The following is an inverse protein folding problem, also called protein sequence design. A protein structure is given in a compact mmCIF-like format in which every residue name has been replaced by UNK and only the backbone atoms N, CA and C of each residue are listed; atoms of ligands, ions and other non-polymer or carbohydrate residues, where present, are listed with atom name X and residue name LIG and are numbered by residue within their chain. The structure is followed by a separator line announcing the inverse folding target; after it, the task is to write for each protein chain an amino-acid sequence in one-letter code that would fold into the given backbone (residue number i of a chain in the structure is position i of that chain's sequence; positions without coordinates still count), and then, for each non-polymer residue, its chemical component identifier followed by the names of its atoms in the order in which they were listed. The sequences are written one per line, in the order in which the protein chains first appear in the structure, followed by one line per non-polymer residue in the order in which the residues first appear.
data_IF_105363300653
#
_entry.id   IF_105363300653
#
_cell.length_a   1.000
_cell.length_b   1.000
_cell.length_c   1.000
_cell.angle_alpha   90.00
_cell.angle_beta   90.00
_cell.angle_gamma   90.00
#
_symmetry.space_group_name_H-M   'P 1'
#
loop_
_entity.id
_entity.type
_entity.pdbx_description
1 polymer ?
#
# COMPACT_ATOMS: atom_id res chain seq x y z
N UNK A 1 5.61 -39.68 -29.53
CA UNK A 1 6.88 -39.89 -28.86
C UNK A 1 8.17 -38.58 -29.18
N UNK A 2 8.35 -37.55 -28.85
CA UNK A 2 9.49 -36.67 -28.40
C UNK A 2 8.66 -35.60 -28.42
N UNK A 3 9.21 -35.19 -26.68
CA UNK A 3 9.37 -33.64 -26.01
C UNK A 3 10.22 -34.11 -24.73
N UNK A 4 10.81 -34.41 -23.99
CA UNK A 4 11.11 -34.70 -22.98
C UNK A 4 12.61 -33.59 -22.42
N UNK A 5 13.13 -32.86 -23.34
CA UNK A 5 14.79 -32.82 -23.35
C UNK A 5 14.80 -31.35 -22.85
N UNK A 6 13.32 -30.36 -23.15
CA UNK A 6 13.35 -28.97 -22.13
C UNK A 6 13.42 -28.52 -20.65
N UNK A 7 13.25 -29.30 -19.79
CA UNK A 7 13.08 -29.21 -18.68
C UNK A 7 14.49 -29.24 -17.90
N UNK A 8 15.50 -29.58 -18.41
CA UNK A 8 16.44 -29.49 -17.63
C UNK A 8 17.61 -29.13 -17.52
N UNK A 9 17.09 -27.38 -18.22
CA UNK A 9 17.76 -26.54 -18.00
C UNK A 9 17.38 -24.99 -17.11
N UNK A 10 16.83 -24.93 -16.56
CA UNK A 10 16.12 -24.09 -15.89
C UNK A 10 16.44 -24.19 -14.22
N UNK A 11 17.04 -25.02 -13.83
CA UNK A 11 17.32 -25.43 -12.39
C UNK A 11 18.61 -24.98 -12.00
N UNK A 12 19.38 -24.30 -12.67
CA UNK A 12 20.96 -23.78 -11.75
C UNK A 12 21.18 -22.34 -11.79
N UNK A 13 20.16 -21.38 -11.67
CA UNK A 13 20.17 -20.21 -12.09
C UNK A 13 20.12 -19.10 -10.53
N UNK A 14 18.75 -20.26 -10.03
CA UNK A 14 18.23 -19.25 -8.41
C UNK A 14 19.02 -19.84 -7.34
N UNK A 15 20.40 -19.99 -7.40
CA UNK A 15 20.95 -20.69 -6.27
C UNK A 15 22.15 -19.31 -5.46
N UNK A 16 22.49 -18.07 -6.31
CA UNK A 16 23.38 -17.68 -5.57
C UNK A 16 22.68 -15.94 -5.26
N UNK A 17 22.38 -15.61 -3.79
CA UNK A 17 21.98 -13.92 -3.78
C UNK A 17 21.66 -13.91 -2.09
N UNK A 18 21.60 -14.85 -1.20
CA UNK A 18 21.54 -15.11 0.21
C UNK A 18 23.03 -15.37 1.39
N UNK A 19 23.99 -14.56 1.03
CA UNK A 19 25.44 -15.08 1.83
C UNK A 19 25.99 -13.64 2.28
N UNK A 20 25.72 -13.47 3.68
CA UNK A 20 26.31 -12.06 3.71
C UNK A 20 25.68 -11.08 4.53
N UNK A 21 25.12 -11.03 5.95
CA UNK A 21 25.94 -10.23 6.86
C UNK A 21 25.15 -10.65 8.19
N UNK A 22 26.47 -11.03 9.30
CA UNK A 22 26.84 -11.32 10.60
C UNK A 22 27.69 -10.61 11.32
N UNK A 23 27.84 -10.02 12.34
CA UNK A 23 28.80 -9.20 12.86
C UNK A 23 27.99 -8.34 14.37
N UNK A 24 27.63 -8.40 15.22
CA UNK A 24 28.27 -8.60 15.75
C UNK A 24 27.92 -7.02 17.21
N UNK A 25 27.46 -6.57 18.20
CA UNK A 25 27.10 -5.42 18.96
C UNK A 25 27.92 -5.85 20.19
N UNK A 26 29.19 -5.17 20.59
CA UNK A 26 29.58 -5.00 21.99
C UNK A 26 29.36 -4.22 22.54
N UNK A 27 28.25 -3.58 24.03
CA UNK A 27 27.85 -3.09 24.63
C UNK A 27 28.58 -2.36 25.39
N UNK A 28 28.33 -0.78 25.81
CA UNK A 28 28.64 0.06 26.67
C UNK A 28 27.50 0.89 27.06
N UNK A 29 27.00 0.25 28.44
CA UNK A 29 26.52 1.04 29.50
C UNK A 29 27.02 2.74 29.86
N UNK A 30 26.49 3.39 30.00
CA UNK A 30 26.37 4.99 29.97
C UNK A 30 25.35 5.56 31.25
N UNK A 31 25.67 6.12 32.39
CA UNK A 31 24.98 6.08 33.31
C UNK A 31 24.13 7.56 33.56
N UNK A 32 23.23 7.53 34.32
CA UNK A 32 22.47 9.18 34.98
C UNK A 32 23.21 9.88 35.47
N UNK A 33 23.05 11.34 35.06
CA UNK A 33 23.67 12.21 35.93
C UNK A 33 22.36 13.05 35.95
N UNK A 34 21.20 13.17 37.06
CA UNK A 34 20.87 14.49 37.78
C UNK A 34 21.12 15.24 37.86
N UNK A 35 20.74 16.86 37.84
CA UNK A 35 21.32 18.00 38.51
C UNK A 35 19.63 18.68 38.19
N UNK A 36 19.56 19.18 39.55
CA UNK A 36 18.23 19.84 39.72
C UNK A 36 18.82 21.36 40.50
N UNK A 37 17.78 22.49 39.73
CA UNK A 37 18.04 23.68 40.29
C UNK A 37 16.50 24.37 40.40
N UNK A 38 15.44 24.52 41.47
CA UNK A 38 14.09 25.69 41.08
C UNK A 38 15.08 27.41 41.30
N UNK A 39 14.53 28.25 41.21
CA UNK A 39 12.90 28.52 41.57
C UNK A 39 12.50 29.63 41.47
N UNK A 40 11.36 30.18 41.06
CA UNK A 40 10.93 31.84 41.73
C UNK A 40 11.01 32.99 41.27
N UNK A 41 10.10 33.65 40.57
CA UNK A 41 10.07 35.06 40.19
C UNK A 41 8.30 35.18 39.14
N UNK A 42 7.42 35.50 40.33
CA UNK A 42 5.83 35.55 39.93
C UNK A 42 5.41 37.23 40.02
N UNK A 43 4.56 37.15 38.96
CA UNK A 43 3.58 38.02 38.58
C UNK A 43 3.66 39.45 38.66
N UNK A 44 2.53 40.05 38.20
CA UNK A 44 1.05 40.49 38.24
C UNK A 44 0.12 40.59 36.99
N UNK A 45 -1.44 39.97 37.47
CA UNK A 45 -2.37 40.25 36.74
C UNK A 45 -2.57 40.51 35.44
N UNK A 46 -3.69 39.93 34.69
CA UNK A 46 -4.83 40.66 34.44
C UNK A 46 -6.00 39.48 33.82
N UNK A 47 -7.03 39.30 34.61
CA UNK A 47 -8.28 38.64 34.17
C UNK A 47 -8.77 39.02 32.86
N UNK A 48 -9.26 38.65 31.92
CA UNK A 48 -10.19 38.58 30.65
C UNK A 48 -10.53 36.75 30.48
N UNK A 49 -11.94 36.60 30.27
CA UNK A 49 -12.70 35.48 30.37
C UNK A 49 -12.82 34.55 28.91
N UNK A 50 -12.61 34.09 28.99
CA UNK A 50 -13.80 32.72 28.22
C UNK A 50 -13.47 32.66 26.40
N UNK A 51 -12.72 32.13 26.28
CA UNK A 51 -13.40 31.79 24.70
C UNK A 51 -13.07 30.16 24.82
N UNK A 52 -13.99 29.06 24.72
CA UNK A 52 -14.05 28.02 24.66
C UNK A 52 -13.19 27.14 23.34
N UNK A 53 -12.31 26.93 23.91
CA UNK A 53 -11.19 26.02 22.85
C UNK A 53 -11.64 24.72 22.69
N UNK A 54 -12.70 24.06 21.63
CA UNK A 54 -12.50 23.16 21.21
C UNK A 54 -11.14 22.05 21.68
N UNK A 55 -11.03 21.59 22.97
CA UNK A 55 -9.75 20.45 23.03
C UNK A 55 -10.41 19.56 22.33
N UNK A 56 -10.15 19.18 21.04
CA UNK A 56 -10.66 17.76 20.41
C UNK A 56 -10.07 16.49 21.60
N UNK A 57 -10.88 16.28 22.52
CA UNK A 57 -10.80 15.01 23.55
C UNK A 57 -10.48 13.98 22.42
N UNK A 58 -9.16 13.50 22.64
CA UNK A 58 -9.05 11.65 21.75
C UNK A 58 -10.05 10.88 21.97
N UNK A 59 -10.83 10.41 21.57
CA UNK A 59 -12.28 9.56 21.48
C UNK A 59 -11.05 8.60 22.06
N UNK A 60 -11.92 7.78 23.35
CA UNK A 60 -10.92 6.67 23.79
C UNK A 60 -10.68 5.53 22.99
N UNK A 61 -9.43 4.83 22.75
CA UNK A 61 -9.50 3.94 21.89
C UNK A 61 -10.62 2.60 22.34
N UNK A 62 -11.34 2.35 20.81
CA UNK A 62 -12.32 1.18 21.53
C UNK A 62 -11.37 0.08 21.96
N UNK A 63 -11.78 -0.42 22.70
CA UNK A 63 -11.33 -1.65 23.34
C UNK A 63 -10.97 -2.82 22.18
N UNK A 64 -11.71 -2.64 21.10
CA UNK A 64 -11.46 -4.00 20.22
C UNK A 64 -10.52 -3.52 19.39
N UNK A 65 -10.17 -1.93 19.36
CA UNK A 65 -9.04 -1.65 18.49
C UNK A 65 -7.25 -2.61 19.06
N UNK A 66 -7.83 -2.12 20.09
CA UNK A 66 -6.52 -2.54 21.26
C UNK A 66 -5.97 -4.22 20.94
N UNK A 67 -7.65 -4.80 21.36
CA UNK A 67 -7.38 -6.02 21.47
C UNK A 67 -6.80 -6.50 19.89
N UNK A 68 -7.67 -6.30 18.77
CA UNK A 68 -7.28 -6.62 17.06
C UNK A 68 -5.51 -6.53 17.50
N UNK A 69 -4.71 -5.24 17.81
CA UNK A 69 -3.08 -4.88 17.87
C UNK A 69 -2.25 -5.93 18.15
N UNK A 70 -3.19 -6.03 19.67
CA UNK A 70 -2.28 -7.33 20.46
C UNK A 70 -2.16 -8.61 19.78
N UNK A 71 -3.75 -8.81 18.97
CA UNK A 71 -3.48 -10.49 18.17
C UNK A 71 -2.62 -10.43 17.34
N UNK A 72 -2.69 -9.23 16.39
CA UNK A 72 -1.51 -9.08 15.09
C UNK A 72 -0.27 -9.05 15.47
N UNK A 73 -0.04 -8.57 16.69
CA UNK A 73 1.37 -8.64 16.78
C UNK A 73 1.96 -10.04 17.57
N UNK A 74 0.98 -10.46 18.32
CA UNK A 74 1.30 -11.99 19.24
C UNK A 74 1.15 -13.23 18.17
N UNK A 75 0.18 -12.65 17.04
CA UNK A 75 0.60 -14.12 15.98
C UNK A 75 0.99 -13.49 14.59
N UNK A 76 1.88 -12.43 14.94
CA UNK A 76 3.39 -12.12 13.34
C UNK A 76 2.14 -11.88 12.46
N UNK A 77 1.01 -10.96 12.21
CA UNK A 77 0.23 -10.22 11.34
C UNK A 77 1.00 -8.49 10.97
N UNK A 78 1.07 -8.29 12.23
CA UNK A 78 2.06 -7.16 12.30
C UNK A 78 3.32 -7.33 13.02
N UNK A 79 4.54 -6.43 12.29
CA UNK A 79 6.00 -6.23 13.15
C UNK A 79 6.00 -5.06 13.50
N UNK A 80 6.64 -5.17 14.40
CA UNK A 80 7.47 -3.91 15.51
C UNK A 80 6.71 -4.02 16.87
N UNK A 81 7.42 -3.01 17.54
CA UNK A 81 6.70 -2.51 18.68
C UNK A 81 5.18 -1.87 19.08
N UNK A 82 4.35 -2.13 20.30
CA UNK A 82 3.04 -1.02 20.34
C UNK A 82 3.33 0.20 19.72
N UNK A 83 4.12 0.75 20.43
CA UNK A 83 4.26 2.19 20.15
C UNK A 83 4.66 2.87 18.57
N UNK A 84 4.86 1.56 17.77
CA UNK A 84 5.30 2.10 16.53
C UNK A 84 3.88 1.86 16.04
N UNK A 85 2.76 0.74 16.10
CA UNK A 85 1.97 0.12 15.94
C UNK A 85 0.61 1.11 16.44
N UNK A 86 0.90 2.71 16.17
CA UNK A 86 -0.47 3.59 16.55
C UNK A 86 -1.19 3.50 15.51
N UNK A 87 -2.31 3.78 15.10
CA UNK A 87 -3.78 3.72 14.24
C UNK A 87 -2.91 4.88 13.34
N UNK A 88 -2.21 5.94 13.71
CA UNK A 88 -1.41 7.20 12.44
C UNK A 88 -0.63 6.58 11.52
N UNK A 89 0.20 5.17 12.30
CA UNK A 89 1.58 4.64 12.07
C UNK A 89 0.97 4.09 10.59
N UNK A 90 -0.08 3.06 11.15
CA UNK A 90 -0.83 1.84 10.22
C UNK A 90 -1.41 2.55 9.10
N UNK A 91 -1.74 4.11 9.21
CA UNK A 91 -2.81 4.37 8.31
C UNK A 91 -1.91 5.18 7.36
N UNK A 92 -0.71 5.47 7.84
CA UNK A 92 0.28 6.33 6.93
C UNK A 92 1.51 5.95 6.46
N UNK A 93 1.65 4.20 6.86
CA UNK A 93 2.45 3.54 6.05
C UNK A 93 3.85 3.33 6.45
N UNK A 94 3.56 4.47 8.17
CA UNK A 94 5.19 4.82 8.86
C UNK A 94 5.40 3.40 9.47
N UNK A 95 4.93 2.12 9.40
CA UNK A 95 4.63 1.14 10.63
C UNK A 95 6.19 0.11 9.69
N UNK A 96 6.88 -0.60 10.81
CA UNK A 96 7.51 -1.27 10.84
C UNK A 96 7.21 -2.75 9.64
N UNK A 97 6.66 -2.51 8.87
CA UNK A 97 5.82 -3.35 7.89
C UNK A 97 4.83 -4.73 8.71
N UNK A 98 4.24 -5.30 7.73
CA UNK A 98 3.68 -6.71 8.43
C UNK A 98 4.88 -7.87 8.36
N UNK A 99 4.11 -8.76 9.56
CA UNK A 99 4.83 -10.08 9.66
C UNK A 99 4.42 -11.13 8.83
N UNK A 100 4.98 -12.33 8.67
CA UNK A 100 4.90 -13.31 7.96
C UNK A 100 3.60 -14.05 7.61
N UNK A 101 2.54 -13.60 8.31
CA UNK A 101 1.25 -14.11 8.28
C UNK A 101 0.63 -12.73 7.72
N UNK A 102 0.68 -11.43 8.01
CA UNK A 102 0.02 -10.19 7.01
C UNK A 102 1.15 -10.14 5.48
N UNK A 103 2.39 -10.67 5.40
CA UNK A 103 2.45 -10.66 4.36
C UNK A 103 1.77 -11.61 3.41
N UNK A 104 1.30 -12.74 3.62
CA UNK A 104 0.77 -13.76 3.00
C UNK A 104 -0.40 -13.26 3.01
N UNK A 105 -1.16 -12.93 3.49
CA UNK A 105 -2.48 -12.33 3.25
C UNK A 105 -2.82 -11.13 2.60
N UNK A 106 -1.76 -10.07 2.48
CA UNK A 106 -1.46 -9.77 1.22
C UNK A 106 -1.47 -9.67 0.08
N UNK A 107 -0.29 -11.33 0.04
CA UNK A 107 -0.29 -11.74 -0.95
C UNK A 107 -1.61 -12.40 -1.46
N UNK A 108 -2.25 -13.22 -0.88
CA UNK A 108 -3.58 -13.85 -1.43
C UNK A 108 -4.23 -12.72 -1.73
N UNK A 109 -4.46 -11.64 -1.32
CA UNK A 109 -5.31 -10.69 -1.82
C UNK A 109 -5.50 -10.17 -2.56
N UNK A 110 -3.54 -9.76 -2.85
CA UNK A 110 -3.47 -9.05 -4.11
C UNK A 110 -3.24 -10.41 -5.81
N UNK A 111 -3.40 -11.39 -5.36
CA UNK A 111 -3.36 -12.41 -5.96
C UNK A 111 -5.38 -12.31 -6.61
N UNK A 112 -5.74 -12.38 -5.44
CA UNK A 112 -7.31 -12.46 -5.73
C UNK A 112 -7.94 -10.96 -6.89
N UNK A 113 -7.00 -9.89 -6.52
CA UNK A 113 -7.26 -8.97 -7.22
C UNK A 113 -7.20 -9.15 -8.72
N UNK A 114 -5.88 -9.35 -8.73
CA UNK A 114 -5.28 -9.96 -9.90
C UNK A 114 -6.12 -10.89 -10.90
N UNK A 115 -6.57 -11.85 -10.10
CA UNK A 115 -7.34 -12.64 -10.76
C UNK A 115 -8.64 -12.59 -11.53
N UNK A 116 -9.15 -11.41 -10.36
CA UNK A 116 -10.81 -10.63 -10.80
C UNK A 116 -10.24 -9.37 -11.70
N UNK A 117 -9.18 -8.59 -11.77
CA UNK A 117 -9.16 -7.20 -12.33
C UNK A 117 -8.69 -7.96 -14.19
N UNK A 118 -7.34 -8.65 -14.37
CA UNK A 118 -6.25 -9.06 -15.21
C UNK A 118 -6.78 -10.41 -15.59
N UNK A 119 -6.69 -11.24 -14.90
CA UNK A 119 -6.74 -12.74 -15.68
C UNK A 119 -8.15 -12.77 -16.26
N UNK A 120 -9.30 -12.56 -15.42
CA UNK A 120 -10.76 -12.55 -16.19
C UNK A 120 -11.48 -11.93 -17.12
N UNK A 121 -10.08 -10.91 -17.66
CA UNK A 121 -10.45 -9.73 -18.87
C UNK A 121 -9.42 -9.83 -19.46
N UNK A 122 -9.45 -10.15 -20.67
CA UNK A 122 -8.85 -9.99 -21.83
C UNK A 122 -8.33 -9.03 -22.55
N UNK A 123 -9.15 -7.69 -22.17
CA UNK A 123 -8.53 -6.11 -22.36
C UNK A 123 -7.98 -5.16 -21.29
N UNK A 124 -7.46 -6.29 -20.38
CA UNK A 124 -6.05 -6.22 -19.50
C UNK A 124 -5.00 -6.66 -19.65
N UNK A 125 -3.96 -5.70 -19.24
CA UNK A 125 -2.86 -5.79 -19.61
C UNK A 125 -1.82 -5.52 -18.37
N UNK A 126 -0.62 -6.70 -17.96
CA UNK A 126 0.06 -6.53 -17.25
C UNK A 126 1.13 -5.78 -17.62
N UNK A 127 1.44 -4.38 -16.74
CA UNK A 127 2.15 -3.43 -17.17
C UNK A 127 3.39 -3.49 -15.97
N UNK A 128 4.73 -3.11 -16.17
CA UNK A 128 5.78 -2.60 -15.11
C UNK A 128 6.05 -1.10 -15.24
N UNK A 129 6.61 -0.71 -14.08
CA UNK A 129 6.64 0.59 -13.94
C UNK A 129 7.90 0.79 -13.06
N UNK A 130 8.97 1.63 -13.24
CA UNK A 130 9.94 2.31 -12.36
C UNK A 130 9.53 2.69 -11.19
N UNK A 131 10.35 2.92 -9.95
CA UNK A 131 9.66 3.53 -8.93
C UNK A 131 10.13 4.80 -8.80
N UNK A 132 10.83 5.61 -9.44
CA UNK A 132 11.10 6.72 -9.78
C UNK A 132 10.58 7.55 -11.05
N UNK A 133 10.02 8.48 -10.76
CA UNK A 133 9.44 9.62 -12.20
C UNK A 133 10.53 10.73 -12.79
N UNK A 134 11.22 11.30 -13.81
CA UNK A 134 11.62 11.48 -14.54
C UNK A 134 11.01 13.28 -14.32
N UNK A 135 11.39 14.27 -13.60
CA UNK A 135 10.55 15.56 -13.69
C UNK A 135 11.28 16.53 -13.18
N UNK A 136 11.17 18.04 -13.05
CA UNK A 136 10.91 19.16 -12.72
C UNK A 136 9.86 19.27 -11.31
N UNK A 137 10.48 19.74 -10.18
CA UNK A 137 9.14 20.25 -9.32
C UNK A 137 8.20 21.28 -9.96
N UNK A 138 7.24 21.25 -10.15
CA UNK A 138 5.81 22.29 -9.59
C UNK A 138 6.28 22.69 -8.42
N UNK A 139 5.94 24.13 -8.09
CA UNK A 139 6.17 24.53 -6.79
C UNK A 139 5.21 24.10 -6.07
N UNK A 140 5.13 23.62 -5.04
CA UNK A 140 4.66 22.87 -3.74
C UNK A 140 4.28 21.14 -4.06
N UNK A 141 5.08 20.73 -5.26
CA UNK A 141 5.43 18.90 -4.81
C UNK A 141 6.36 18.31 -3.58
N UNK A 142 5.81 17.79 -3.03
CA UNK A 142 6.36 17.04 -1.73
C UNK A 142 6.81 16.13 -2.11
N UNK A 143 6.84 15.34 -2.51
CA UNK A 143 7.54 14.13 -3.23
C UNK A 143 9.47 14.13 -2.84
N UNK A 144 9.70 13.08 -2.28
CA UNK A 144 11.12 13.17 -2.14
C UNK A 144 12.32 13.16 -3.71
N UNK A 145 13.35 13.05 -3.38
CA UNK A 145 14.26 12.62 -4.26
C UNK A 145 15.11 11.84 -4.07
N UNK A 146 15.82 11.21 -5.16
CA UNK A 146 16.75 10.27 -5.56
C UNK A 146 18.07 11.27 -5.31
N UNK A 147 18.60 11.11 -4.51
CA UNK A 147 20.07 12.22 -4.40
C UNK A 147 21.31 11.27 -4.73
N UNK A 148 22.58 11.07 -5.42
CA UNK A 148 23.38 10.78 -4.87
C UNK A 148 24.23 11.25 -4.03
N UNK A 149 24.41 10.29 -2.52
CA UNK A 149 25.23 10.62 -1.76
C UNK A 149 26.77 11.15 -2.16
N UNK A 150 27.31 10.52 -3.54
CA UNK A 150 28.66 11.21 -3.88
C UNK A 150 29.09 13.01 -4.33
N UNK A 151 27.57 12.65 -4.95
CA UNK A 151 27.72 14.44 -5.40
C UNK A 151 27.24 15.47 -4.89
N UNK A 152 26.56 14.73 -3.39
CA UNK A 152 26.17 15.42 -2.01
C UNK A 152 27.73 15.52 -1.47
N UNK A 153 28.89 14.75 -1.15
CA UNK A 153 29.88 14.55 -0.42
C UNK A 153 30.96 15.38 -1.36
N UNK A 154 31.03 15.23 -2.59
CA UNK A 154 32.08 15.90 -4.03
C UNK A 154 32.01 17.46 -3.49
N UNK A 155 30.88 18.20 -3.27
CA UNK A 155 30.21 19.54 -2.87
C UNK A 155 30.40 20.23 -1.72
N UNK A 156 30.04 19.38 -0.37
CA UNK A 156 30.87 19.50 1.06
C UNK A 156 32.34 19.28 0.98
N UNK A 157 33.14 18.23 0.04
CA UNK A 157 34.48 18.63 0.05
C UNK A 157 34.92 19.75 -0.27
N UNK A 158 34.61 20.62 -1.17
CA UNK A 158 34.59 21.86 -2.24
C UNK A 158 34.50 23.18 -0.53
N UNK A 159 35.82 23.34 0.19
CA UNK A 159 35.68 24.13 1.21
C UNK A 159 35.42 26.18 0.49
N UNK A 160 35.76 26.47 -1.12
CA UNK A 160 35.77 27.47 -1.31
C UNK A 160 34.17 27.85 -2.27
N UNK A 161 33.07 27.16 -2.51
CA UNK A 161 31.89 27.26 -2.79
C UNK A 161 31.60 28.80 -2.88
N UNK A 162 31.40 29.52 -3.88
CA UNK A 162 30.25 30.97 -2.98
C UNK A 162 28.61 30.08 -3.04
N UNK A 163 28.21 31.25 -2.49
CA UNK A 163 27.00 31.17 -2.10
C UNK A 163 25.79 30.75 -3.19
N UNK A 164 25.97 31.49 -4.32
CA UNK A 164 25.73 31.60 -5.57
C UNK A 164 25.57 30.26 -6.55
N UNK A 165 27.32 29.18 -6.29
CA UNK A 165 27.05 28.00 -6.91
C UNK A 165 26.41 26.85 -6.18
N UNK A 166 26.51 27.44 -4.99
CA UNK A 166 25.45 26.52 -4.16
C UNK A 166 24.36 26.11 -4.48
N UNK A 167 23.44 27.33 -4.72
CA UNK A 167 22.61 27.45 -4.92
C UNK A 167 21.82 26.94 -6.29
N UNK A 168 22.83 27.03 -6.96
CA UNK A 168 23.09 26.69 -8.21
C UNK A 168 22.77 25.40 -8.92
N UNK A 169 24.05 24.61 -8.03
CA UNK A 169 23.63 23.37 -7.84
C UNK A 169 22.47 22.50 -7.32
N UNK A 170 21.73 23.18 -5.93
CA UNK A 170 20.63 22.63 -5.36
C UNK A 170 19.45 22.79 -6.44
N UNK A 171 19.07 23.92 -7.14
CA UNK A 171 18.31 23.87 -7.99
C UNK A 171 18.68 23.24 -9.56
N UNK A 172 20.15 22.54 -9.50
CA UNK A 172 20.33 21.66 -10.91
C UNK A 172 19.51 20.39 -10.25
N UNK A 173 20.15 19.94 -9.04
CA UNK A 173 19.73 18.82 -8.24
C UNK A 173 17.72 18.29 -7.82
N UNK A 174 17.51 19.25 -7.86
CA UNK A 174 15.85 19.71 -8.19
C UNK A 174 15.33 19.47 -9.29
N UNK A 175 16.43 19.68 -10.62
CA UNK A 175 15.81 19.71 -11.25
C UNK A 175 15.83 18.49 -12.21
N UNK A 176 17.06 18.13 -11.94
CA UNK A 176 17.58 16.33 -12.78
C UNK A 176 17.36 15.47 -11.86
N UNK A 177 17.56 15.36 -10.87
CA UNK A 177 16.62 14.53 -9.58
C UNK A 177 15.80 13.57 -9.97
N UNK A 178 15.68 12.45 -9.91
CA UNK A 178 14.47 11.62 -10.03
C UNK A 178 13.42 11.64 -9.21
N UNK A 179 12.16 11.99 -8.88
CA UNK A 179 11.62 11.64 -7.55
C UNK A 179 10.88 10.32 -7.40
N UNK A 180 10.51 9.78 -6.28
CA UNK A 180 9.81 8.58 -5.96
C UNK A 180 8.41 9.41 -6.79
N UNK A 181 7.58 7.89 -6.85
CA UNK A 181 6.50 7.93 -7.17
C UNK A 181 5.80 7.91 -6.21
N UNK A 182 4.26 8.97 -6.28
CA UNK A 182 3.13 8.67 -5.47
C UNK A 182 2.33 8.34 -5.74
N UNK A 183 1.99 7.78 -7.18
CA UNK A 183 1.18 6.70 -7.54
C UNK A 183 1.73 5.81 -8.67
N UNK A 184 0.55 4.93 -9.35
CA UNK A 184 1.27 3.89 -10.43
C UNK A 184 0.61 4.60 -11.76
N UNK A 185 0.06 5.41 -12.08
CA UNK A 185 -0.54 6.19 -12.91
C UNK A 185 0.15 6.41 -13.88
N UNK A 186 1.24 7.15 -14.01
CA UNK A 186 2.35 7.81 -14.34
C UNK A 186 2.82 6.58 -15.41
N UNK A 187 3.27 5.42 -14.70
CA UNK A 187 3.88 4.53 -15.41
C UNK A 187 3.14 3.55 -16.29
N UNK A 188 1.90 3.32 -15.90
CA UNK A 188 0.77 2.94 -17.25
C UNK A 188 0.51 4.31 -17.74
N UNK A 189 0.56 5.56 -18.16
CA UNK A 189 0.74 6.11 -19.38
C UNK A 189 1.76 6.39 -20.42
N UNK A 190 2.77 5.73 -19.66
CA UNK A 190 4.44 5.59 -20.19
C UNK A 190 4.04 4.28 -21.52
N UNK A 191 3.41 3.42 -20.41
CA UNK A 191 3.35 1.95 -21.49
C UNK A 191 2.22 2.28 -22.37
N UNK A 192 1.15 3.29 -22.40
CA UNK A 192 0.01 3.58 -23.25
C UNK A 192 0.29 3.41 -24.58
N UNK A 193 1.46 4.00 -25.68
CA UNK A 193 1.53 3.73 -27.14
C UNK A 193 2.25 2.37 -27.35
N UNK A 194 2.77 1.60 -26.24
CA UNK A 194 3.20 0.25 -26.88
C UNK A 194 2.27 -1.02 -26.53
N UNK A 195 1.03 -0.36 -25.47
CA UNK A 195 -0.15 -1.54 -25.36
C UNK A 195 -1.23 -1.08 -26.18
N UNK A 196 -1.45 0.28 -27.09
CA UNK A 196 -2.21 0.65 -27.90
C UNK A 196 -1.66 -0.44 -29.33
N UNK A 197 -0.53 -0.57 -29.79
CA UNK A 197 -0.10 -1.08 -30.96
C UNK A 197 -0.36 -2.46 -30.94
N UNK A 198 -0.38 -2.88 -29.33
CA UNK A 198 -0.83 -4.43 -29.08
C UNK A 198 -1.81 -5.03 -29.51
N UNK A 199 -3.06 -4.63 -29.36
CA UNK A 199 -4.18 -4.32 -29.14
C UNK A 199 -4.62 -3.92 -30.60
N UNK A 200 -3.80 -3.45 -31.75
CA UNK A 200 -4.47 -2.93 -32.73
C UNK A 200 -4.86 -1.25 -32.78
N UNK A 201 -4.87 -0.58 -31.58
CA UNK A 201 -5.59 0.46 -31.38
C UNK A 201 -7.17 0.52 -31.33
N UNK A 202 -7.57 -1.08 -30.61
CA UNK A 202 -9.05 -0.93 -30.46
C UNK A 202 -8.85 -0.60 -28.88
N UNK A 203 -10.09 0.52 -29.05
CA UNK A 203 -10.38 0.61 -27.31
C UNK A 203 -11.59 -0.15 -27.08
N UNK A 204 -12.29 -0.34 -25.95
CA UNK A 204 -11.35 0.54 -24.51
C UNK A 204 -10.14 -1.07 -24.08
N UNK A 205 -9.46 -0.58 -23.42
CA UNK A 205 -8.35 -1.54 -22.76
C UNK A 205 -8.25 -0.86 -21.58
N UNK A 206 -7.20 -2.07 -20.28
CA UNK A 206 -7.26 -1.89 -19.53
C UNK A 206 -5.21 -1.95 -19.16
N UNK A 207 -4.35 -1.05 -18.07
CA UNK A 207 -3.56 -1.45 -17.89
C UNK A 207 -3.12 -1.98 -16.17
N UNK A 208 -3.01 -2.82 -15.60
CA UNK A 208 -2.77 -2.99 -14.45
C UNK A 208 -1.43 -3.29 -13.96
N UNK A 209 -1.41 -2.47 -12.92
CA UNK A 209 -0.05 -2.80 -12.18
C UNK A 209 -0.60 -3.35 -10.23
N UNK A 210 0.58 -4.07 -9.38
CA UNK A 210 0.65 -3.69 -8.23
C UNK A 210 1.84 -3.43 -7.77
N UNK A 211 2.07 -2.40 -7.28
CA UNK A 211 3.64 -1.69 -6.69
C UNK A 211 3.22 -1.35 -5.29
N UNK A 212 4.65 -0.53 -4.97
CA UNK A 212 4.46 0.16 -3.66
C UNK A 212 5.10 1.61 -4.26
N UNK A 213 4.18 2.42 -3.76
CA UNK A 213 4.08 3.69 -3.41
C UNK A 213 4.38 4.60 -2.45
N UNK A 214 4.79 6.06 -2.56
CA UNK A 214 5.55 6.54 -1.60
C UNK A 214 5.14 7.74 -1.35
N UNK A 215 4.44 7.97 0.04
CA UNK A 215 4.36 9.42 0.06
C UNK A 215 4.27 10.27 1.95
N UNK A 216 4.38 11.35 1.45
CA UNK A 216 5.25 12.56 2.17
C UNK A 216 4.13 12.38 3.69
N UNK A 217 4.37 11.73 4.59
CA UNK A 217 4.25 12.21 5.87
C UNK A 217 4.35 13.43 6.69
N UNK A 218 3.59 14.20 7.18
CA UNK A 218 3.92 15.29 7.95
C UNK A 218 3.88 14.87 9.30
N UNK A 219 4.56 14.41 9.97
CA UNK A 219 4.06 13.80 11.63
C UNK A 219 4.84 15.69 12.51
N UNK A 220 3.63 16.07 13.15
CA UNK A 220 3.73 17.31 14.06
C UNK A 220 3.74 16.94 15.37
N UNK A 221 3.79 15.74 15.39
CA UNK A 221 3.50 15.31 16.70
C UNK A 221 5.05 14.80 17.81
N UNK A 222 6.34 14.23 16.67
CA UNK A 222 7.41 13.45 17.22
C UNK A 222 8.57 14.02 17.01
N UNK A 223 8.94 15.31 15.85
CA UNK A 223 10.09 15.93 15.51
C UNK A 223 9.79 17.30 15.63
N UNK A 224 10.91 18.05 16.38
CA UNK A 224 10.85 19.51 16.21
C UNK A 224 11.20 20.19 15.38
N UNK A 225 11.99 19.55 14.06
CA UNK A 225 12.64 19.58 12.56
C UNK A 225 11.98 19.32 11.67
N UNK A 226 11.64 20.06 10.76
CA UNK A 226 10.51 20.06 9.64
C UNK A 226 10.91 18.49 8.62
N UNK A 227 11.54 17.38 8.97
CA UNK A 227 11.90 16.29 8.27
C UNK A 227 10.40 15.59 8.13
N UNK A 228 10.01 15.53 7.20
CA UNK A 228 9.04 14.70 6.56
C UNK A 228 9.52 13.27 7.00
N UNK A 229 8.29 12.34 7.13
CA UNK A 229 8.63 11.08 7.29
C UNK A 229 8.01 10.51 5.79
N UNK A 230 9.00 9.10 5.65
CA UNK A 230 8.57 8.88 3.77
C UNK A 230 7.59 7.66 4.17
N UNK A 231 6.07 7.31 4.14
CA UNK A 231 5.12 6.57 4.20
C UNK A 231 4.91 5.24 3.11
N UNK A 232 5.51 4.00 3.41
CA UNK A 232 5.19 3.43 2.02
C UNK A 232 3.77 2.61 2.23
N UNK A 233 3.23 2.60 0.49
CA UNK A 233 1.81 1.92 1.31
C UNK A 233 1.96 1.04 -0.75
N UNK A 234 1.35 -0.53 -0.64
CA UNK A 234 1.24 -1.05 -1.41
C UNK A 234 -0.27 -0.59 -2.49
N UNK A 235 -0.04 -0.33 -3.81
CA UNK A 235 -0.92 0.78 -4.70
C UNK A 235 -1.26 -0.87 -5.35
N UNK A 236 -2.50 -1.17 -5.61
CA UNK A 236 -3.56 -1.53 -6.70
C UNK A 236 -3.88 -1.28 -7.95
N UNK A 237 -3.56 -0.81 -8.67
CA UNK A 237 -3.72 0.08 -10.08
C UNK A 237 -4.64 -0.11 -11.07
N UNK A 238 -5.56 0.13 -11.82
CA UNK A 238 -5.70 0.04 -13.06
C UNK A 238 -5.83 1.22 -13.59
N UNK A 239 -5.68 1.41 -14.92
CA UNK A 239 -5.65 2.63 -15.48
C UNK A 239 -6.35 2.04 -16.89
N UNK A 240 -8.05 2.99 -17.04
CA UNK A 240 -8.50 1.80 -17.95
C UNK A 240 -8.60 3.24 -18.85
N UNK A 241 -8.70 2.71 -20.91
CA UNK A 241 -8.48 3.60 -21.80
C UNK A 241 -9.65 3.51 -22.65
N UNK A 242 -10.76 4.23 -22.42
CA UNK A 242 -11.88 4.16 -22.94
C UNK A 242 -12.51 5.81 -24.03
N UNK A 243 -13.11 5.45 -24.90
CA UNK A 243 -14.07 6.72 -25.38
C UNK A 243 -14.68 7.56 -24.40
N UNK A 244 -14.75 9.09 -24.89
CA UNK A 244 -15.23 9.91 -23.98
C UNK A 244 -16.95 9.67 -23.57
N UNK A 245 -17.05 9.03 -24.69
CA UNK A 245 -19.10 8.76 -24.91
C UNK A 245 -19.10 7.89 -23.98
N UNK A 246 -18.43 6.89 -23.76
CA UNK A 246 -18.80 5.75 -22.15
C UNK A 246 -17.93 5.32 -21.24
N UNK A 247 -16.76 6.92 -21.11
CA UNK A 247 -16.30 6.89 -20.02
C UNK A 247 -17.13 6.74 -18.67
N UNK A 248 -18.42 7.36 -18.40
CA UNK A 248 -19.25 7.40 -17.61
C UNK A 248 -19.59 6.11 -17.38
N UNK A 249 -20.07 5.26 -18.29
CA UNK A 249 -20.66 4.15 -17.89
C UNK A 249 -19.85 2.98 -17.58
N UNK A 250 -18.01 2.99 -17.65
CA UNK A 250 -17.34 2.54 -17.28
C UNK A 250 -16.57 2.66 -16.27
N UNK A 251 -16.87 3.99 -15.67
CA UNK A 251 -16.67 4.46 -14.48
C UNK A 251 -17.82 4.02 -13.23
N UNK A 252 -18.94 3.70 -13.81
CA UNK A 252 -19.93 3.04 -12.91
C UNK A 252 -19.72 1.42 -13.07
N UNK A 253 -19.53 0.98 -14.03
CA UNK A 253 -19.14 -0.53 -13.84
C UNK A 253 -17.86 -1.25 -12.95
N UNK A 254 -16.94 -0.31 -13.10
CA UNK A 254 -15.74 -0.43 -12.23
C UNK A 254 -16.03 -0.26 -10.85
N UNK A 255 -17.34 0.72 -10.53
CA UNK A 255 -17.38 1.35 -9.00
C UNK A 255 -18.15 -0.14 -7.97
N UNK A 256 -19.37 -0.05 -9.00
CA UNK A 256 -19.97 -1.43 -8.64
C UNK A 256 -18.94 -3.00 -8.18
N UNK A 257 -18.24 -3.48 -9.59
CA UNK A 257 -17.70 -4.57 -9.27
C UNK A 257 -16.62 -4.58 -8.25
N UNK A 258 -16.11 -2.91 -8.59
CA UNK A 258 -15.09 -2.95 -6.91
C UNK A 258 -15.53 -3.17 -5.80
N UNK A 259 -16.84 -2.60 -5.68
CA UNK A 259 -17.44 -2.61 -4.55
C UNK A 259 -17.64 -4.23 -4.06
N UNK A 260 -18.52 -4.82 -4.82
CA UNK A 260 -18.98 -6.18 -5.18
C UNK A 260 -17.65 -7.45 -4.56
N UNK A 261 -16.52 -6.54 -5.48
CA UNK A 261 -15.24 -7.67 -5.11
C UNK A 261 -14.82 -7.60 -3.60
N UNK A 262 -15.03 -5.85 -2.96
CA UNK A 262 -14.56 -5.81 -1.26
C UNK A 262 -15.54 -6.30 -0.54
N UNK A 263 -16.79 -6.46 -1.14
CA UNK A 263 -18.03 -7.13 -0.29
C UNK A 263 -17.96 -8.63 -0.37
N UNK A 264 -17.73 -9.40 -1.16
CA UNK A 264 -17.23 -10.78 -1.54
C UNK A 264 -16.36 -11.44 -0.60
N UNK A 265 -15.24 -10.91 -0.20
CA UNK A 265 -14.67 -11.52 1.19
C UNK A 265 -14.73 -10.99 2.51
N UNK A 266 -15.61 -10.34 2.78
CA UNK A 266 -16.10 -9.57 3.95
C UNK A 266 -17.34 -10.74 4.57
N UNK A 267 -17.01 -10.37 5.98
CA UNK A 267 -18.13 -10.84 6.92
C UNK A 267 -18.94 -10.11 7.18
N UNK A 268 -18.67 -8.74 7.04
CA UNK A 268 -19.73 -8.01 7.31
C UNK A 268 -20.02 -6.73 6.32
N UNK A 269 -20.49 -7.32 4.78
CA UNK A 269 -20.38 -6.45 3.63
C UNK A 269 -21.12 -5.23 3.79
N UNK A 270 -22.10 -4.57 4.89
CA UNK A 270 -22.43 -3.91 5.11
C UNK A 270 -21.05 -2.09 5.23
N UNK A 271 -20.17 -2.71 6.18
CA UNK A 271 -18.63 -1.66 6.75
C UNK A 271 -17.99 -1.43 4.86
N UNK A 272 -18.42 -1.78 4.34
CA UNK A 272 -17.99 -1.45 2.83
C UNK A 272 -18.78 -0.12 2.20
N UNK A 273 -18.63 0.97 1.45
CA UNK A 273 -19.40 1.77 1.22
C UNK A 273 -18.49 2.68 0.08
N UNK A 274 -19.79 3.42 -0.78
CA UNK A 274 -18.88 4.51 -1.81
C UNK A 274 -19.50 5.66 -1.66
N UNK A 275 -18.65 6.48 -1.99
CA UNK A 275 -19.48 8.05 -1.62
C UNK A 275 -18.58 8.40 -3.51
N UNK A 276 -19.97 9.30 -3.87
CA UNK A 276 -19.65 9.99 -4.87
C UNK A 276 -18.64 11.38 -4.45
N UNK A 277 -17.43 11.60 -5.32
CA UNK A 277 -16.70 12.81 -5.31
C UNK A 277 -16.45 13.31 -6.40
N UNK A 278 -16.08 15.07 -6.30
CA UNK A 278 -15.27 15.84 -7.59
C UNK A 278 -14.17 15.99 -6.78
N UNK A 279 -13.43 16.38 -8.24
CA UNK A 279 -11.74 16.98 -7.87
C UNK A 279 -12.22 17.94 -7.90
N UNK A 280 -10.88 19.25 -7.57
CA UNK A 280 -10.98 20.41 -7.87
C UNK A 280 -11.24 21.08 -9.15
N UNK A 281 -10.78 19.83 -10.21
CA UNK A 281 -11.24 20.60 -11.51
C UNK A 281 -12.99 20.25 -12.02
N UNK A 282 -13.58 19.73 -11.04
CA UNK A 282 -14.65 19.15 -11.03
C UNK A 282 -15.29 17.63 -11.56
N UNK A 283 -13.98 16.99 -11.98
CA UNK A 283 -13.67 15.76 -12.19
C UNK A 283 -14.54 15.04 -11.29
N UNK A 284 -15.58 13.42 -12.20
CA UNK A 284 -16.40 12.91 -11.30
C UNK A 284 -14.81 11.70 -11.19
N UNK A 285 -15.56 11.04 -9.16
CA UNK A 285 -14.73 10.35 -9.09
C UNK A 285 -15.69 9.68 -8.28
N UNK A 286 -15.26 8.29 -7.57
CA UNK A 286 -16.01 7.96 -6.21
C UNK A 286 -14.53 7.16 -5.23
N UNK A 287 -14.72 7.24 -4.33
CA UNK A 287 -14.46 6.55 -3.33
C UNK A 287 -14.83 5.34 -2.45
N UNK A 288 -14.28 4.23 -2.64
CA UNK A 288 -14.57 3.06 -1.37
C UNK A 288 -14.01 3.19 -0.35
N UNK A 289 -14.77 3.21 0.60
CA UNK A 289 -14.28 3.71 2.42
C UNK A 289 -14.63 2.24 2.58
N UNK A 290 -14.29 1.88 4.18
CA UNK A 290 -14.15 0.70 4.82
C UNK A 290 -14.56 1.24 6.38
N UNK A 291 -15.29 1.22 7.18
CA UNK A 291 -15.92 1.88 8.27
C UNK A 291 -15.24 1.16 9.57
N UNK A 292 -14.09 1.30 9.92
CA UNK A 292 -13.34 1.23 11.03
C UNK A 292 -13.99 1.40 12.40
N UNK A 293 -13.64 1.47 13.72
CA UNK A 293 -14.19 1.50 14.79
C UNK A 293 -13.82 3.04 14.96
N UNK A 294 -13.21 3.83 14.66
CA UNK A 294 -12.97 5.09 14.40
C UNK A 294 -13.79 6.49 13.32
N UNK A 295 -14.30 5.53 12.36
CA UNK A 295 -14.50 6.60 11.50
C UNK A 295 -13.97 5.62 9.80
N UNK A 296 -14.98 6.19 8.95
CA UNK A 296 -14.78 5.85 7.54
C UNK A 296 -13.68 6.48 7.13
N UNK A 297 -12.47 4.83 6.32
CA UNK A 297 -11.22 5.34 5.52
C UNK A 297 -11.87 4.91 4.05
N UNK A 298 -10.56 5.92 3.46
CA UNK A 298 -10.96 5.36 1.91
C UNK A 298 -9.61 4.42 1.47
N UNK A 299 -10.33 3.20 1.49
CA UNK A 299 -9.32 1.77 1.21
C UNK A 299 -9.02 2.65 -0.79
N UNK A 300 -10.25 2.69 -1.67
CA UNK A 300 -10.07 2.75 -3.14
C UNK A 300 -10.33 3.81 -3.76
N UNK A 301 -9.86 4.44 -4.53
CA UNK A 301 -10.31 5.44 -5.44
C UNK A 301 -10.44 5.25 -6.46
N UNK A 302 -11.50 5.83 -7.24
CA UNK A 302 -11.86 5.67 -8.72
C UNK A 302 -12.05 7.18 -9.38
N UNK A 303 -11.26 7.70 -10.64
CA UNK A 303 -11.25 8.52 -11.34
C UNK A 303 -11.43 9.12 -12.89
N UNK A 304 -12.28 9.54 -13.31
CA UNK A 304 -12.34 10.17 -14.46
C UNK A 304 -11.63 11.15 -15.01
N UNK A 305 -10.37 11.11 -15.27
CA UNK A 305 -9.02 12.03 -15.65
C UNK A 305 -9.06 12.98 -16.74
N UNK A 306 -10.29 12.16 -17.77
CA UNK A 306 -10.15 12.75 -19.19
C UNK A 306 -8.75 12.57 -19.74
N UNK A 307 -8.70 13.42 -20.79
CA UNK A 307 -7.80 13.12 -21.81
C UNK A 307 -6.38 14.05 -21.36
N UNK A 308 -6.59 14.69 -20.18
CA UNK A 308 -5.16 15.72 -20.14
C UNK A 308 -3.95 15.28 -19.42
N UNK A 309 -4.39 13.97 -18.81
CA UNK A 309 -2.73 13.91 -18.59
C UNK A 309 -1.54 12.62 -19.59
N UNK A 310 -2.78 12.34 -20.58
CA UNK A 310 -1.94 11.71 -21.86
C UNK A 310 -1.67 12.72 -22.71
N UNK A 311 -2.45 13.67 -23.12
CA UNK A 311 -1.88 15.18 -23.54
C UNK A 311 -0.79 15.66 -23.17
N UNK A 312 -0.32 16.40 -21.71
CA UNK A 312 0.59 16.29 -21.34
C UNK A 312 1.71 15.43 -21.30
N UNK A 313 1.03 14.21 -21.31
CA UNK A 313 2.49 13.31 -21.21
C UNK A 313 3.31 12.90 -22.80
N UNK A 314 2.13 13.16 -23.90
CA UNK A 314 3.04 13.02 -24.96
C UNK A 314 2.44 14.36 -26.04
N UNK A 315 3.28 15.35 -25.67
CA UNK A 315 3.22 17.12 -26.10
C UNK A 315 3.25 16.77 -27.68
N UNK A 316 2.26 16.99 -28.65
CA UNK A 316 2.72 17.12 -29.89
C UNK A 316 2.73 15.70 -30.79
N UNK A 317 2.37 14.45 -29.96
CA UNK A 317 2.88 12.90 -30.69
C UNK A 317 1.26 12.92 -30.60
N UNK A 318 0.30 13.77 -30.85
CA UNK A 318 -1.47 13.11 -30.71
C UNK A 318 -2.42 12.02 -31.98
N UNK A 319 -1.30 12.11 -33.14
CA UNK A 319 -1.64 11.03 -34.37
C UNK A 319 -1.37 9.64 -33.46
N UNK A 320 -0.42 9.32 -32.44
CA UNK A 320 -0.01 8.34 -32.07
C UNK A 320 -0.62 7.86 -30.68
N UNK A 321 -1.48 8.88 -30.28
CA UNK A 321 -2.59 8.32 -29.31
C UNK A 321 -3.68 8.11 -29.71
N UNK A 322 -4.59 8.52 -31.06
CA UNK A 322 -6.06 7.87 -31.31
C UNK A 322 -6.18 6.22 -31.41
N UNK A 323 -6.78 6.00 -30.36
CA UNK A 323 -6.88 4.46 -30.24
C UNK A 323 -8.57 4.48 -31.09
N UNK A 324 -9.05 3.24 -31.68
CA UNK A 324 -10.29 3.08 -32.55
C UNK A 324 -11.31 3.11 -32.03
N UNK A 325 -12.44 3.73 -31.67
CA UNK A 325 -13.83 3.15 -31.11
C UNK A 325 -14.53 3.22 -32.23
N UNK A 326 -14.18 1.71 -32.64
CA UNK A 326 -15.53 1.32 -34.18
C UNK A 326 -14.82 1.72 -35.08
N UNK A 327 -15.48 2.96 -35.78
CA UNK A 327 -14.85 3.63 -37.03
C UNK A 327 -14.09 4.44 -36.96
N UNK A 328 -13.90 5.48 -35.43
CA UNK A 328 -13.53 6.63 -35.75
C UNK A 328 -12.42 6.59 -34.82
N UNK A 329 -11.53 7.38 -35.28
CA UNK A 329 -10.23 7.40 -34.42
C UNK A 329 -10.12 8.46 -33.37
N UNK A 330 -10.34 8.23 -31.91
CA UNK A 330 -10.42 9.07 -30.88
C UNK A 330 -9.26 9.27 -29.98
N UNK A 331 -8.92 10.11 -29.55
CA UNK A 331 -8.07 10.08 -27.95
C UNK A 331 -9.04 9.96 -26.70
N UNK A 332 -8.11 8.52 -26.56
CA UNK A 332 -9.02 8.08 -25.08
C UNK A 332 -9.20 8.66 -23.86
N UNK A 333 -10.02 8.49 -23.08
CA UNK A 333 -10.14 9.06 -21.62
C UNK A 333 -9.80 8.02 -21.27
N UNK A 334 -9.14 8.93 -20.12
CA UNK A 334 -8.49 7.89 -18.95
C UNK A 334 -9.26 7.61 -17.57
N UNK A 335 -9.42 6.87 -17.19
CA UNK A 335 -10.04 5.84 -16.06
C UNK A 335 -9.29 5.54 -15.00
N UNK A 336 -8.90 6.07 -13.83
CA UNK A 336 -7.85 5.49 -12.74
C UNK A 336 -8.35 5.03 -11.57
N UNK A 337 -8.38 4.23 -11.66
CA UNK A 337 -9.06 2.92 -10.13
C UNK A 337 -7.69 2.40 -9.45
N UNK A 338 -7.31 3.37 -7.97
CA UNK A 338 -6.43 2.98 -7.96
C UNK A 338 -6.91 2.30 -6.14
N UNK A 339 -6.65 1.22 -5.70
CA UNK A 339 -6.57 0.60 -4.62
C UNK A 339 -5.62 0.37 -3.56
N UNK A 340 -5.67 1.04 -2.27
CA UNK A 340 -5.18 0.88 -1.30
C UNK A 340 -4.79 -0.56 -0.66
N UNK A 341 -3.70 -1.38 -0.89
CA UNK A 341 -3.70 -3.34 -0.58
C UNK A 341 -3.46 -3.13 0.95
N UNK A 342 -2.84 -2.22 1.68
CA UNK A 342 -1.89 -2.03 3.10
C UNK A 342 -3.49 -2.31 3.77
N UNK A 343 -3.89 -1.01 3.36
CA UNK A 343 -5.49 -0.35 4.39
C UNK A 343 -6.30 -1.82 4.17
N UNK A 344 -6.69 -2.52 2.70
CA UNK A 344 -7.39 -3.58 2.93
C UNK A 344 -7.17 -4.60 3.56
N UNK A 345 -5.49 -4.82 3.78
CA UNK A 345 -5.00 -5.65 4.82
C UNK A 345 -5.94 -5.57 5.94
N UNK A 346 -5.64 -4.63 6.55
CA UNK A 346 -5.72 -3.89 8.00
C UNK A 346 -7.94 -4.35 8.26
N UNK A 347 -8.49 -3.69 6.85
CA UNK A 347 -9.86 -3.95 6.75
C UNK A 347 -10.29 -4.96 7.30
N UNK A 348 -9.77 -6.38 6.69
CA UNK A 348 -10.28 -7.58 6.61
C UNK A 348 -9.56 -8.10 7.85
N UNK A 349 -8.69 -7.59 8.61
CA UNK A 349 -8.02 -8.16 10.09
C UNK A 349 -9.47 -7.79 10.97
N UNK A 350 -9.73 -6.23 10.60
CA UNK A 350 -10.78 -5.89 12.02
C UNK A 350 -12.19 -6.13 11.30
N UNK A 351 -12.51 -6.63 9.92
CA UNK A 351 -14.08 -7.43 9.97
C UNK A 351 -13.64 -8.65 10.61
N UNK A 352 -12.81 -9.12 10.35
CA UNK A 352 -12.70 -10.75 10.51
C UNK A 352 -12.86 -10.92 12.47
N UNK A 353 -12.15 -10.18 13.39
CA UNK A 353 -12.51 -9.68 14.46
C UNK A 353 -13.50 -10.36 15.47
N UNK A 354 -13.72 -11.32 15.78
CA UNK A 354 -14.41 -11.52 16.65
C UNK A 354 -14.40 -11.99 18.03
N UNK A 355 -14.83 -11.57 19.39
CA UNK A 355 -14.76 -11.76 20.52
C UNK A 355 -15.78 -12.87 20.90
N UNK A 356 -15.38 -13.95 20.99
CA UNK A 356 -16.09 -15.44 21.80
C UNK A 356 -16.44 -15.34 23.30
N UNK A 357 -17.30 -15.45 23.71
CA UNK A 357 -17.10 -15.53 25.06
C UNK A 357 -17.70 -17.24 25.76
N UNK A 358 -17.13 -17.55 26.12
CA UNK A 358 -17.11 -18.81 26.83
C UNK A 358 -17.61 -18.88 28.60
N UNK A 359 -19.12 -19.41 28.34
CA UNK A 359 -19.56 -19.39 29.69
C UNK A 359 -19.03 -20.64 30.78
N UNK A 360 -18.08 -21.51 29.97
CA UNK A 360 -18.19 -22.80 30.28
C UNK A 360 -17.17 -22.88 31.53
N UNK A 361 -16.38 -21.98 31.64
CA UNK A 361 -15.40 -21.92 32.58
C UNK A 361 -15.51 -21.59 34.29
N UNK A 362 -16.26 -22.38 35.22
CA UNK A 362 -16.75 -21.47 36.50
C UNK A 362 -16.52 -20.63 37.56
N UNK A 363 -14.58 -20.53 36.48
CA UNK A 363 -13.83 -18.92 37.50
C UNK A 363 -13.01 -18.01 36.87
N UNK A 364 -13.46 -18.30 34.90
CA UNK A 364 -12.90 -16.94 34.58
C UNK A 364 -13.56 -16.93 33.53
N UNK A 365 -15.07 -15.58 33.15
CA UNK A 365 -15.00 -15.25 32.12
C UNK A 365 -13.55 -15.31 30.78
N UNK A 366 -13.51 -16.17 30.26
CA UNK A 366 -12.55 -16.34 29.04
C UNK A 366 -13.09 -15.81 27.72
N UNK A 367 -12.75 -15.13 27.14
CA UNK A 367 -12.83 -14.15 26.17
C UNK A 367 -11.80 -14.75 24.81
N UNK A 368 -11.89 -15.75 24.07
CA UNK A 368 -11.51 -16.27 22.78
C UNK A 368 -11.58 -15.32 21.93
N UNK A 369 -10.49 -14.46 21.05
CA UNK A 369 -10.21 -13.83 20.52
C UNK A 369 -10.27 -14.68 19.02
N UNK A 370 -10.79 -14.90 18.33
CA UNK A 370 -10.65 -15.34 16.74
C UNK A 370 -10.90 -14.58 15.53
N UNK A 371 -9.69 -14.93 14.40
CA UNK A 371 -9.98 -14.20 13.37
C UNK A 371 -10.80 -14.73 12.14
N UNK A 372 -11.99 -14.57 11.74
CA UNK A 372 -12.60 -15.42 10.90
C UNK A 372 -12.34 -14.90 9.03
N UNK A 373 -11.08 -15.34 8.80
CA UNK A 373 -10.31 -14.74 7.56
C UNK A 373 -11.67 -15.38 6.13
N UNK A 374 -11.64 -14.88 5.26
CA UNK A 374 -12.36 -15.92 4.09
C UNK A 374 -11.47 -16.65 4.02
N UNK A 375 -11.72 -17.88 3.49
CA UNK A 375 -10.60 -19.12 3.17
C UNK A 375 -9.95 -18.47 2.31
N UNK A 376 -10.20 -18.17 0.90
CA UNK A 376 -9.14 -17.93 -0.15
C UNK A 376 -7.90 -16.49 0.46
N UNK A 377 -8.37 -15.96 1.00
CA UNK A 377 -7.76 -14.91 2.08
C UNK A 377 -7.01 -15.35 2.98
N UNK A 378 -7.15 -16.68 4.23
CA UNK A 378 -6.29 -16.97 5.18
C UNK A 378 -5.08 -17.56 4.72
N UNK A 379 -3.97 -16.51 5.68
CA UNK A 379 -2.30 -16.93 5.57
C UNK A 379 -1.97 -18.57 5.35
N UNK A 380 -2.61 -19.50 6.76
CA UNK A 380 -2.46 -21.04 6.84
C UNK A 380 -3.80 -21.64 6.54
N UNK A 381 -4.11 -22.24 6.09
CA UNK A 381 -5.28 -23.05 5.36
C UNK A 381 -5.83 -24.25 6.40
N UNK A 382 -4.53 -24.92 6.96
CA UNK A 382 -4.23 -25.94 7.60
C UNK A 382 -3.22 -26.04 8.50
N UNK A 383 -3.22 -26.52 9.84
CA UNK A 383 -2.23 -26.61 11.07
C UNK A 383 -2.48 -28.56 11.07
N UNK A 384 -1.48 -28.43 10.95
CA UNK A 384 -1.22 -30.20 10.98
C UNK A 384 -0.44 -30.64 12.53
N UNK A 385 -0.84 -31.11 13.34
CA UNK A 385 -0.20 -31.27 14.60
C UNK A 385 -0.37 -32.64 14.76
N UNK A 386 0.61 -33.13 15.38
CA UNK A 386 0.95 -34.48 15.99
C UNK A 386 0.57 -34.95 17.84
N UNK A 387 -0.71 -35.45 17.63
CA UNK A 387 -1.38 -36.05 18.64
C UNK A 387 -0.28 -37.20 19.66
N UNK A 388 -1.20 -37.72 20.49
CA UNK A 388 0.06 -38.61 20.89
C UNK A 388 0.35 -39.63 20.54
N UNK A 389 1.65 -40.70 20.12
CA UNK A 389 2.08 -41.48 19.67
C UNK A 389 3.32 -41.65 19.28
N UNK A 390 3.68 -42.30 18.65
CA UNK A 390 4.94 -43.10 18.39
C UNK A 390 5.36 -41.96 17.22
N UNK A 391 6.56 -40.84 17.66
CA UNK A 391 6.49 -39.75 17.53
C UNK A 391 7.28 -39.65 15.74
N UNK A 392 8.26 -40.68 16.05
CA UNK A 392 9.16 -40.86 14.67
C UNK A 392 8.16 -41.43 13.57
N UNK A 393 7.10 -42.53 13.81
CA UNK A 393 5.91 -43.11 12.44
C UNK A 393 5.30 -42.00 12.05
N UNK A 394 4.47 -41.17 12.91
CA UNK A 394 3.44 -40.29 13.16
C UNK A 394 4.72 -38.78 11.95
N UNK A 395 5.40 -38.54 12.71
CA UNK A 395 6.44 -37.56 11.46
C UNK A 395 6.82 -37.72 10.38
N UNK A 396 6.54 -38.97 9.86
CA UNK A 396 6.59 -39.88 8.67
C UNK A 396 5.95 -39.96 7.83
N UNK A 397 4.43 -39.97 8.29
CA UNK A 397 3.83 -39.58 7.59
C UNK A 397 3.02 -38.26 7.26
N UNK A 398 3.49 -37.37 8.21
CA UNK A 398 3.24 -35.79 8.30
C UNK A 398 3.73 -35.04 6.91
N UNK A 399 4.92 -35.69 7.07
CA UNK A 399 6.04 -35.17 6.13
C UNK A 399 5.50 -35.01 4.44
N UNK A 400 5.41 -35.98 4.26
CA UNK A 400 4.94 -36.55 2.70
C UNK A 400 3.41 -35.76 2.63
N UNK A 401 2.04 -35.92 3.22
CA UNK A 401 1.11 -35.12 3.40
C UNK A 401 1.50 -33.67 3.56
N UNK A 402 2.59 -33.00 4.55
CA UNK A 402 2.73 -31.57 4.13
C UNK A 402 2.94 -31.45 2.73
N UNK A 403 3.89 -31.86 2.01
CA UNK A 403 4.34 -31.82 0.31
C UNK A 403 2.82 -31.39 -0.28
N UNK A 404 2.22 -32.91 -0.19
CA UNK A 404 0.84 -33.26 -0.82
C UNK A 404 -0.30 -32.10 -0.98
N UNK A 405 -0.01 -31.67 0.46
CA UNK A 405 -1.47 -30.60 0.28
C UNK A 405 -0.76 -29.24 -0.02
N UNK A 406 0.56 -29.03 0.29
CA UNK A 406 0.94 -27.52 -0.76
C UNK A 406 1.27 -27.55 -2.33
N UNK A 407 0.77 -28.97 -2.81
CA UNK A 407 0.47 -29.26 -4.43
C UNK A 407 -0.35 -28.86 -4.78
N UNK A 408 -1.64 -29.06 -4.15
CA UNK A 408 -3.14 -28.99 -4.23
C UNK A 408 -3.85 -27.54 -4.14
N UNK A 409 -3.14 -26.67 -3.39
CA UNK A 409 -3.64 -25.60 -2.38
C UNK A 409 -2.99 -24.67 -3.49
N UNK A 410 -2.30 -24.73 -4.61
CA UNK A 410 -1.89 -23.91 -5.59
C UNK A 410 -2.42 -24.04 -7.57
N UNK A 411 -3.54 -25.36 -7.09
CA UNK A 411 -3.85 -25.78 -8.65
C UNK A 411 -5.72 -25.91 -8.60
N UNK A 412 -6.02 -24.45 -7.63
CA UNK A 412 -7.29 -23.98 -8.12
C UNK A 412 -7.96 -22.75 -8.41
#
# INVERSE_FOLDING_TARGET
MRSNVAIRACRKVCRCLLSGFGGRIEGRQAERLAERSGSLGGHPNAHAELARGCEETEAPESAESEALVEVCQRRHFLSGTKQQLSRDSLLSGCHPGFGPLGIELRKNLAAEWWSSVVVFREQVFAVDAVHHEPGPSLPGDGAFRLVSAETLREILQDKELSKEQLVAFLENLLKTSGKLRENLLHGALEQYANCLDLVNKRLPYGLAQIGVCFHPVSDIKQIPSGVKRIGERTEASLVWFTSARTSSQWLDFWLRHRLLWWRKFAMSPSNFSSSDCQDEEGRKGNKLYYNFPWGKEPIETLWNLGDQELLRKYPGNVSKLHGRDGRKNVVPCVLSVSGDLDRGVLAYLYDSLQLTENSFARKKILHRKVLKLHPCLVPVKVALDVGRGPTVELRQVSSPASCDFNYDSYSK
#
